data_IF_775044457384
#
_entry.id   IF_775044457384
#
_cell.length_a   1.000
_cell.length_b   1.000
_cell.length_c   1.000
_cell.angle_alpha   90.00
_cell.angle_beta   90.00
_cell.angle_gamma   90.00
#
_symmetry.space_group_name_H-M   'P 1'
#
loop_
_entity.id
_entity.type
_entity.pdbx_description
1 polymer ?
#
# COMPACT_ATOMS: atom_id res chain seq x y z
N UNK A 1 -13.85 34.58 -67.85
CA UNK A 1 -14.32 34.66 -66.54
C UNK A 1 -14.31 33.55 -66.18
N UNK A 2 -13.11 32.97 -65.51
CA UNK A 2 -13.10 32.07 -64.67
C UNK A 2 -14.24 32.19 -63.42
N UNK A 3 -14.85 31.30 -63.30
CA UNK A 3 -15.69 31.04 -61.56
C UNK A 3 -14.92 30.74 -60.38
N UNK A 4 -14.07 31.28 -59.88
CA UNK A 4 -13.11 30.55 -58.18
C UNK A 4 -14.45 30.13 -57.64
N UNK A 5 -14.03 28.55 -57.24
CA UNK A 5 -14.82 27.54 -56.03
C UNK A 5 -14.23 28.14 -54.66
N UNK A 6 -15.26 28.17 -53.82
CA UNK A 6 -14.71 28.05 -52.72
C UNK A 6 -14.33 26.86 -52.07
N UNK A 7 -13.12 26.69 -51.48
CA UNK A 7 -12.10 25.34 -51.03
C UNK A 7 -12.85 25.83 -49.11
N UNK A 8 -13.91 24.42 -48.88
CA UNK A 8 -14.08 24.29 -48.03
C UNK A 8 -12.90 23.83 -47.19
N UNK A 9 -12.91 24.38 -46.25
CA UNK A 9 -11.19 24.03 -44.94
C UNK A 9 -12.56 23.07 -43.96
N UNK A 10 -12.32 21.89 -43.99
CA UNK A 10 -12.93 20.60 -42.56
C UNK A 10 -11.56 20.93 -41.63
N UNK A 11 -11.92 21.96 -40.56
CA UNK A 11 -11.48 21.82 -39.58
C UNK A 11 -11.79 20.29 -38.87
N UNK A 12 -10.93 19.39 -38.53
CA UNK A 12 -10.54 17.86 -37.93
C UNK A 12 -10.82 18.97 -36.52
N UNK A 13 -12.06 18.43 -35.68
CA UNK A 13 -11.92 18.61 -34.27
C UNK A 13 -11.24 17.36 -33.87
N UNK A 14 -9.88 17.41 -33.29
CA UNK A 14 -9.50 16.24 -32.38
C UNK A 14 -10.15 16.01 -31.01
N UNK A 15 -10.83 15.53 -30.81
CA UNK A 15 -11.22 15.03 -29.32
C UNK A 15 -10.43 14.76 -28.83
N UNK A 16 -9.29 15.16 -28.25
CA UNK A 16 -8.57 14.08 -27.24
C UNK A 16 -9.20 13.78 -26.17
N UNK A 17 -10.21 12.72 -25.77
CA UNK A 17 -10.74 12.31 -24.73
C UNK A 17 -9.89 11.78 -23.80
N UNK A 18 -8.77 12.60 -22.74
CA UNK A 18 -8.61 12.47 -22.02
C UNK A 18 -8.88 11.56 -21.03
N UNK A 19 -8.88 10.31 -20.25
CA UNK A 19 -9.66 9.66 -19.40
C UNK A 19 -8.86 10.45 -17.74
N UNK A 20 -9.79 10.82 -17.93
CA UNK A 20 -10.05 11.82 -16.63
C UNK A 20 -9.44 10.52 -15.06
N UNK A 21 -8.81 10.97 -14.64
CA UNK A 21 -8.63 10.04 -13.51
C UNK A 21 -9.93 10.88 -12.50
N UNK A 22 -11.01 10.38 -12.38
CA UNK A 22 -11.56 10.85 -11.08
C UNK A 22 -10.91 10.64 -9.78
N UNK A 23 -10.57 11.39 -9.09
CA UNK A 23 -9.92 11.03 -7.51
C UNK A 23 -11.27 10.67 -6.64
N UNK A 24 -10.35 8.85 -5.67
CA UNK A 24 -10.90 8.67 -5.33
C UNK A 24 -11.09 8.73 -3.81
N UNK A 25 -11.78 9.65 -3.60
CA UNK A 25 -11.69 10.45 -2.10
C UNK A 25 -12.28 9.58 -1.23
N UNK A 26 -11.68 9.34 -0.38
CA UNK A 26 -12.70 8.54 0.72
C UNK A 26 -12.77 9.60 2.22
N UNK A 27 -13.79 9.46 2.45
CA UNK A 27 -14.05 10.55 3.51
C UNK A 27 -14.38 9.77 5.27
N UNK A 28 -13.50 10.20 6.16
CA UNK A 28 -13.59 9.08 7.34
C UNK A 28 -15.08 9.85 7.78
N UNK A 29 -15.57 8.16 8.04
CA UNK A 29 -16.85 8.68 8.97
C UNK A 29 -16.43 8.44 10.27
N UNK A 30 -17.23 9.35 11.58
CA UNK A 30 -17.24 9.21 12.56
C UNK A 30 -18.24 8.58 13.34
N UNK A 31 -18.00 8.94 14.97
CA UNK A 31 -18.99 7.66 15.89
C UNK A 31 -18.67 6.84 16.07
N UNK A 32 -19.66 5.62 16.67
CA UNK A 32 -19.88 4.66 16.95
C UNK A 32 -19.79 3.52 16.31
N UNK A 33 -20.13 3.74 15.05
CA UNK A 33 -20.25 2.55 13.99
C UNK A 33 -18.75 2.74 13.54
N UNK A 34 -18.34 3.76 13.89
CA UNK A 34 -16.60 4.05 13.34
C UNK A 34 -15.74 3.08 14.37
N UNK A 35 -15.82 3.00 15.80
CA UNK A 35 -15.03 2.77 16.49
C UNK A 35 -15.69 0.77 16.50
N UNK A 36 -17.07 0.16 16.38
CA UNK A 36 -16.90 -0.86 16.09
C UNK A 36 -16.06 -1.29 15.10
N UNK A 37 -16.51 -0.73 13.98
CA UNK A 37 -15.51 -0.94 12.55
C UNK A 37 -13.88 -1.29 12.67
N UNK A 38 -13.23 -0.35 13.68
CA UNK A 38 -11.74 -0.15 13.99
C UNK A 38 -11.59 -1.55 14.82
N UNK A 39 -12.29 -1.47 15.73
CA UNK A 39 -12.10 -2.47 17.20
C UNK A 39 -12.55 -4.33 15.97
N UNK A 40 -13.34 -4.12 15.29
CA UNK A 40 -13.84 -5.72 14.09
C UNK A 40 -11.99 -6.05 13.74
N UNK A 41 -11.99 -5.12 12.31
CA UNK A 41 -10.33 -4.59 11.76
C UNK A 41 -9.41 -5.25 13.09
N UNK A 42 -9.04 -4.79 14.14
CA UNK A 42 -8.03 -5.08 14.83
C UNK A 42 -8.14 -6.96 15.49
N UNK A 43 -9.33 -6.93 15.96
CA UNK A 43 -9.90 -8.46 16.02
C UNK A 43 -9.70 -9.20 15.38
N UNK A 44 -9.67 -9.10 14.09
CA UNK A 44 -9.96 -10.01 13.43
C UNK A 44 -8.08 -10.58 13.08
N UNK A 45 -7.47 -8.80 12.55
CA UNK A 45 -5.99 -9.17 12.96
C UNK A 45 -5.16 -9.86 13.39
N UNK A 46 -5.61 -9.26 15.21
CA UNK A 46 -5.20 -10.48 16.00
C UNK A 46 -5.53 -12.15 16.25
N UNK A 47 -6.71 -12.38 15.84
CA UNK A 47 -6.87 -13.72 15.81
C UNK A 47 -6.82 -14.37 14.81
N UNK A 48 -6.22 -13.48 13.17
CA UNK A 48 -5.98 -14.25 12.13
C UNK A 48 -4.45 -14.45 11.97
N UNK A 49 -3.91 -13.42 12.62
CA UNK A 49 -2.69 -12.64 11.89
C UNK A 49 -1.58 -13.64 12.63
N UNK A 50 -0.15 -13.25 12.39
CA UNK A 50 1.08 -13.51 12.76
C UNK A 50 2.16 -12.80 12.60
N UNK A 51 3.07 -12.77 13.25
CA UNK A 51 4.39 -12.11 13.49
C UNK A 51 5.34 -12.16 11.79
N UNK A 52 4.84 -10.59 11.34
CA UNK A 52 5.71 -10.69 9.70
C UNK A 52 4.62 -10.66 9.10
N UNK A 53 2.92 -10.77 9.15
CA UNK A 53 2.40 -10.52 7.78
C UNK A 53 2.34 -9.17 7.66
N UNK A 54 1.73 -8.90 6.62
CA UNK A 54 1.68 -7.71 6.09
C UNK A 54 -0.02 -7.01 6.23
N UNK A 55 -0.04 -6.22 6.80
CA UNK A 55 -1.03 -5.03 6.31
C UNK A 55 -1.09 -4.27 5.03
N UNK A 56 -1.88 -4.27 4.79
CA UNK A 56 -1.91 -3.56 3.29
C UNK A 56 -3.42 -2.75 3.67
N UNK A 57 -3.69 -1.17 3.59
CA UNK A 57 -4.43 -0.74 3.81
C UNK A 57 -5.02 0.68 2.26
N UNK A 58 -6.18 0.49 2.30
CA UNK A 58 -6.45 2.12 2.09
C UNK A 58 -6.97 3.17 3.40
N UNK A 59 -5.82 4.14 2.64
CA UNK A 59 -5.95 5.10 4.10
C UNK A 59 -6.84 6.03 3.60
N UNK A 60 -7.26 6.80 4.94
CA UNK A 60 -8.31 8.31 4.97
C UNK A 60 -7.12 9.34 4.53
N UNK A 61 -6.18 9.48 4.73
CA UNK A 61 -5.06 11.05 4.59
C UNK A 61 -5.45 10.88 2.93
N UNK A 62 -5.09 12.66 2.85
CA UNK A 62 -4.88 12.90 1.87
C UNK A 62 -3.80 12.76 0.75
N UNK A 63 -3.12 12.50 1.71
CA UNK A 63 -1.19 11.25 0.56
C UNK A 63 -2.44 9.85 0.35
N UNK A 64 -3.01 9.47 1.13
CA UNK A 64 -3.15 7.96 0.69
C UNK A 64 -4.63 8.32 -0.42
N UNK A 65 -5.40 9.18 -0.37
CA UNK A 65 -6.35 9.53 -1.99
C UNK A 65 -5.03 10.48 -3.14
N UNK A 66 -4.15 10.71 -2.87
CA UNK A 66 -3.04 10.83 -3.51
C UNK A 66 -2.55 10.07 -4.17
N UNK A 67 -2.17 9.23 -3.55
CA UNK A 67 -1.19 7.88 -3.50
C UNK A 67 -2.54 7.07 -4.64
N UNK A 68 -3.72 6.72 -4.37
CA UNK A 68 -4.84 5.65 -5.18
C UNK A 68 -4.79 6.44 -6.20
N UNK A 69 -5.16 7.69 -6.47
CA UNK A 69 -5.27 8.32 -7.77
C UNK A 69 -4.31 8.41 -8.54
N UNK A 70 -3.12 8.53 -8.16
CA UNK A 70 -2.01 8.16 -9.05
C UNK A 70 -2.27 7.29 -9.44
N UNK A 71 -2.02 6.04 -8.56
CA UNK A 71 -1.72 4.46 -8.88
C UNK A 71 -3.27 3.87 -9.45
N UNK A 72 -3.70 4.22 -10.19
CA UNK A 72 -5.78 3.82 -9.51
C UNK A 72 -5.36 2.63 -8.99
N UNK A 73 -5.01 2.56 -7.98
CA UNK A 73 -5.41 1.47 -6.91
C UNK A 73 -5.73 1.00 -6.02
N UNK A 74 -6.55 0.35 -5.58
CA UNK A 74 -7.57 0.48 -3.98
C UNK A 74 -6.68 0.06 -2.76
N UNK A 75 -5.28 0.71 -2.72
CA UNK A 75 -4.62 0.46 -1.39
C UNK A 75 -3.47 1.86 -1.85
N UNK A 76 -3.15 1.98 -0.30
CA UNK A 76 -2.31 3.37 -0.74
C UNK A 76 -0.84 3.12 0.47
N UNK A 77 -1.05 2.11 1.30
CA UNK A 77 -0.06 2.30 2.47
C UNK A 77 0.25 0.33 2.41
N UNK A 78 1.27 0.18 2.97
CA UNK A 78 1.69 -1.04 3.67
C UNK A 78 2.34 -1.50 5.42
N UNK A 79 2.05 -2.20 6.06
CA UNK A 79 2.76 -2.73 7.34
C UNK A 79 3.35 -3.79 7.18
N UNK A 80 3.86 -4.49 8.28
CA UNK A 80 4.50 -5.48 9.00
C UNK A 80 4.04 -5.07 10.21
N UNK A 81 3.11 -6.46 10.68
CA UNK A 81 2.35 -7.02 11.67
C UNK A 81 3.38 -7.12 12.79
N UNK A 82 3.54 -6.60 14.14
CA UNK A 82 4.16 -7.31 15.01
C UNK A 82 3.23 -7.72 15.84
N UNK A 83 2.95 -8.77 16.06
CA UNK A 83 1.72 -9.15 16.94
C UNK A 83 2.51 -9.13 18.62
N UNK A 84 3.08 -9.79 18.95
CA UNK A 84 3.78 -9.87 19.87
C UNK A 84 3.71 -8.29 21.07
N UNK A 85 4.00 -7.29 20.37
CA UNK A 85 3.86 -5.99 21.02
C UNK A 85 2.59 -5.45 20.37
N UNK A 86 1.89 -5.84 19.78
CA UNK A 86 0.88 -5.48 19.22
C UNK A 86 0.67 -4.14 18.56
N UNK A 87 1.62 -3.83 17.77
CA UNK A 87 2.28 -2.85 16.83
C UNK A 87 2.25 -3.48 15.17
N UNK A 88 2.57 -2.08 14.21
CA UNK A 88 2.72 -2.79 13.08
C UNK A 88 4.24 -1.95 13.19
N UNK A 89 4.88 -2.15 11.86
CA UNK A 89 6.09 -1.42 11.86
C UNK A 89 6.09 -1.26 10.50
N UNK A 90 5.80 0.22 9.70
CA UNK A 90 5.48 0.97 9.10
C UNK A 90 6.37 2.04 8.47
N UNK A 91 6.96 2.41 7.36
CA UNK A 91 7.39 3.39 6.80
C UNK A 91 6.60 4.60 6.05
N UNK A 92 6.57 5.82 6.87
CA UNK A 92 6.05 6.88 6.42
C UNK A 92 6.95 8.40 6.21
N UNK A 93 6.46 9.47 5.82
CA UNK A 93 6.98 10.43 5.34
C UNK A 93 8.20 10.52 6.89
N UNK A 94 8.35 10.33 8.16
CA UNK A 94 9.46 10.26 9.12
C UNK A 94 10.08 9.58 9.25
N UNK A 95 9.60 8.43 8.41
CA UNK A 95 11.15 7.18 7.97
C UNK A 95 10.44 5.76 8.51
N UNK A 96 10.98 5.00 8.89
CA UNK A 96 10.38 3.39 9.07
C UNK A 96 10.23 3.73 10.87
N UNK A 97 9.09 3.33 11.33
CA UNK A 97 8.87 3.38 12.83
C UNK A 97 7.80 2.29 13.46
N UNK A 98 7.23 2.14 14.42
CA UNK A 98 6.56 1.58 15.37
C UNK A 98 5.53 2.42 15.32
N UNK A 99 3.91 1.63 15.06
CA UNK A 99 2.67 2.52 15.25
C UNK A 99 1.77 1.63 16.16
N UNK A 100 1.08 1.91 17.22
CA UNK A 100 0.11 1.22 17.96
C UNK A 100 -0.82 0.33 16.85
N UNK A 101 -1.56 -0.93 16.84
CA UNK A 101 -1.90 -1.79 15.96
C UNK A 101 -3.47 -0.78 15.75
N UNK A 102 -4.05 -0.20 17.37
CA UNK A 102 -5.41 0.22 16.79
C UNK A 102 -5.45 1.53 16.57
N UNK A 103 -3.87 2.43 16.42
CA UNK A 103 -3.78 3.39 15.80
C UNK A 103 -3.85 2.86 14.09
N UNK A 104 -3.11 1.95 13.70
CA UNK A 104 -2.84 1.61 12.63
C UNK A 104 -4.39 1.35 11.26
N UNK A 105 -5.35 0.46 12.38
CA UNK A 105 -6.25 0.42 12.39
C UNK A 105 -7.19 1.32 12.12
N UNK A 106 -7.39 2.44 12.64
CA UNK A 106 -8.06 3.42 12.51
C UNK A 106 -7.76 4.81 11.40
N UNK A 107 -6.41 4.13 11.16
CA UNK A 107 -6.53 5.14 9.19
C UNK A 107 -6.60 4.09 7.85
N UNK A 108 -7.30 3.20 8.09
CA UNK A 108 -7.65 2.21 7.40
C UNK A 108 -9.38 2.42 7.00
N UNK A 109 -9.61 2.73 5.82
CA UNK A 109 -10.33 2.71 5.14
C UNK A 109 -11.37 1.41 4.64
N UNK A 110 -9.99 0.34 4.02
CA UNK A 110 -9.92 -0.96 4.57
C UNK A 110 -9.21 -1.60 4.26
N UNK A 111 -9.06 -2.74 4.98
CA UNK A 111 -7.81 -3.61 5.45
C UNK A 111 -7.57 -5.09 5.41
N UNK A 112 -6.58 -5.09 4.27
CA UNK A 112 -6.29 -6.74 4.02
C UNK A 112 -5.03 -7.07 5.01
N UNK A 113 -5.20 -8.33 5.23
CA UNK A 113 -3.87 -9.17 6.01
C UNK A 113 -3.72 -10.28 5.21
N UNK A 114 -2.35 -10.10 4.95
CA UNK A 114 -1.74 -10.93 4.19
C UNK A 114 -0.63 -11.95 4.72
N UNK A 115 -0.36 -13.04 4.44
CA UNK A 115 0.57 -13.76 5.23
C UNK A 115 1.71 -14.11 3.55
N UNK A 116 3.03 -13.55 3.38
CA UNK A 116 3.67 -13.71 2.43
C UNK A 116 3.75 -15.37 2.58
N UNK A 117 4.49 -16.00 1.24
CA UNK A 117 4.43 -17.15 0.79
C UNK A 117 5.81 -17.29 1.43
N UNK A 118 6.30 -16.79 1.87
CA UNK A 118 7.68 -16.82 2.77
C UNK A 118 7.84 -17.15 3.80
N UNK A 119 6.99 -16.75 4.79
CA UNK A 119 6.83 -16.72 6.05
C UNK A 119 7.00 -18.13 6.53
N UNK A 120 6.97 -19.27 5.93
CA UNK A 120 7.02 -20.63 6.83
C UNK A 120 8.24 -20.83 7.06
N UNK A 121 8.85 -22.13 8.01
CA UNK A 121 9.89 -22.26 8.71
C UNK A 121 10.59 -21.25 9.38
N UNK A 122 10.06 -20.54 9.96
CA UNK A 122 10.81 -19.67 10.99
C UNK A 122 11.37 -18.35 10.00
N UNK A 123 11.26 -18.16 8.82
CA UNK A 123 11.45 -17.01 8.48
C UNK A 123 10.49 -15.61 8.56
N UNK A 124 9.47 -15.79 9.33
CA UNK A 124 8.54 -14.95 9.52
C UNK A 124 8.70 -14.21 10.86
N UNK A 125 9.76 -15.03 11.78
CA UNK A 125 10.64 -14.34 12.81
C UNK A 125 11.82 -13.54 12.59
N UNK A 126 12.64 -13.97 11.55
CA UNK A 126 13.81 -13.46 11.23
C UNK A 126 13.38 -12.07 10.48
N UNK A 127 12.47 -12.51 9.57
CA UNK A 127 11.77 -11.34 9.05
C UNK A 127 11.63 -10.09 9.43
N UNK A 128 10.48 -10.34 11.22
CA UNK A 128 10.17 -9.35 11.63
C UNK A 128 11.04 -8.70 12.67
N UNK A 129 12.08 -9.47 12.85
CA UNK A 129 13.45 -9.24 13.67
C UNK A 129 14.25 -7.81 12.63
N UNK A 130 14.16 -8.25 11.37
CA UNK A 130 14.82 -7.39 10.60
C UNK A 130 14.06 -6.04 10.31
N UNK A 131 12.61 -6.17 10.11
CA UNK A 131 11.63 -4.90 10.03
C UNK A 131 12.24 -4.27 11.52
N UNK A 132 12.28 -4.68 12.67
CA UNK A 132 12.17 -4.13 13.91
C UNK A 132 14.18 -3.25 14.13
N UNK A 133 15.29 -3.81 13.65
CA UNK A 133 16.21 -3.31 12.80
C UNK A 133 16.23 -2.09 11.96
N UNK A 134 15.52 -2.16 11.13
CA UNK A 134 15.44 -1.06 10.19
C UNK A 134 14.22 0.57 10.57
N UNK A 135 14.09 0.09 11.87
CA UNK A 135 13.50 1.32 12.53
C UNK A 135 14.68 2.16 12.38
N UNK A 136 14.03 3.71 12.37
CA UNK A 136 14.24 4.91 12.64
C UNK A 136 15.30 4.67 11.08
N UNK A 137 15.14 3.66 10.29
CA UNK A 137 15.75 4.50 8.57
C UNK A 137 14.80 5.68 7.74
N UNK A 138 15.50 6.06 7.25
CA UNK A 138 14.83 7.15 6.51
C UNK A 138 13.71 7.13 5.65
N UNK A 139 12.58 7.36 4.98
CA UNK A 139 11.78 7.70 3.72
C UNK A 139 12.44 7.57 2.42
N UNK A 140 12.09 6.01 1.89
CA UNK A 140 12.41 6.17 0.13
C UNK A 140 11.37 7.32 -0.41
N UNK A 141 11.56 8.56 -0.85
CA UNK A 141 10.50 9.01 -1.68
C UNK A 141 11.10 9.18 -3.30
N UNK A 142 12.69 8.54 -3.37
CA UNK A 142 12.30 8.23 -4.89
C UNK A 142 12.86 7.10 -5.57
N UNK A 143 12.07 6.06 -4.49
CA UNK A 143 11.74 4.91 -4.73
C UNK A 143 10.49 4.91 -4.76
N UNK A 144 9.26 5.91 -4.78
CA UNK A 144 8.07 5.67 -5.52
C UNK A 144 7.95 5.69 -6.78
N UNK A 145 9.22 6.06 -7.21
CA UNK A 145 9.38 7.15 -8.87
C UNK A 145 10.52 5.79 -9.39
N UNK A 146 11.14 4.67 -8.74
CA UNK A 146 11.69 3.41 -8.99
C UNK A 146 13.24 4.10 -9.26
N UNK A 147 13.71 4.71 -8.61
CA UNK A 147 14.81 5.70 -7.74
C UNK A 147 14.95 4.65 -6.71
N UNK A 148 15.99 3.48 -6.38
CA UNK A 148 16.20 3.27 -5.57
C UNK A 148 17.19 4.00 -4.51
N UNK A 149 16.78 3.94 -3.39
CA UNK A 149 17.94 4.87 -2.46
C UNK A 149 18.81 3.60 -1.64
N UNK A 150 19.50 3.63 -1.11
CA UNK A 150 20.49 2.71 -0.47
C UNK A 150 20.18 3.29 1.56
N UNK A 151 19.49 1.94 2.12
CA UNK A 151 19.23 2.42 3.59
C UNK A 151 17.59 3.27 3.87
N UNK A 152 16.93 3.26 2.64
CA UNK A 152 15.61 4.22 2.40
C UNK A 152 14.57 3.12 2.52
N UNK A 153 13.12 3.45 3.00
CA UNK A 153 12.57 2.47 2.51
C UNK A 153 11.12 3.18 2.64
N UNK A 154 10.44 2.82 1.26
CA UNK A 154 9.05 3.26 1.12
C UNK A 154 7.90 2.09 1.70
N UNK A 155 6.67 1.93 2.07
CA UNK A 155 5.67 1.43 2.64
C UNK A 155 6.16 0.00 2.45
N UNK A 156 5.96 -0.30 1.10
CA UNK A 156 5.38 -1.93 0.47
C UNK A 156 6.95 -2.52 -0.01
N UNK A 157 7.75 -1.78 0.04
CA UNK A 157 9.48 -1.75 -0.56
C UNK A 157 9.79 -2.64 1.05
N UNK A 158 9.62 -1.76 2.26
CA UNK A 158 9.75 -2.30 3.81
C UNK A 158 8.96 -3.57 4.00
N UNK A 159 8.01 -3.90 3.13
CA UNK A 159 7.53 -4.76 3.72
C UNK A 159 8.19 -6.26 2.72
N UNK A 160 8.70 -5.87 1.62
CA UNK A 160 9.53 -6.79 0.64
C UNK A 160 10.88 -7.23 1.08
N UNK A 161 11.43 -6.08 1.49
CA UNK A 161 13.14 -5.96 2.24
C UNK A 161 13.28 -7.25 3.14
N UNK A 162 12.64 -7.14 4.00
CA UNK A 162 12.25 -7.85 5.30
C UNK A 162 12.16 -9.66 4.66
N UNK A 163 11.40 -9.76 3.91
CA UNK A 163 11.77 -11.19 3.25
C UNK A 163 12.61 -11.54 2.22
N UNK A 164 13.29 -10.39 1.66
CA UNK A 164 14.44 -10.38 0.61
C UNK A 164 15.54 -11.97 0.85
N UNK A 165 15.86 -12.26 1.56
CA UNK A 165 16.61 -13.15 2.22
C UNK A 165 16.58 -14.31 1.89
N UNK A 166 14.78 -14.32 2.05
CA UNK A 166 13.65 -15.83 1.86
C UNK A 166 13.34 -15.84 0.28
N UNK A 167 13.51 -14.79 -0.45
CA UNK A 167 13.40 -15.03 -2.32
C UNK A 167 13.72 -16.50 -2.83
N UNK A 168 12.60 -17.17 -3.73
CA UNK A 168 13.52 -18.02 -4.37
C UNK A 168 14.08 -18.00 -5.63
N UNK A 169 14.84 -18.50 -6.00
CA UNK A 169 15.18 -18.28 -7.77
C UNK A 169 13.67 -18.33 -8.47
N UNK A 170 13.39 -17.13 -9.18
CA UNK A 170 12.74 -17.37 -10.26
C UNK A 170 11.26 -16.42 -9.52
N UNK A 171 11.44 -16.22 -8.36
CA UNK A 171 10.72 -14.91 -7.52
C UNK A 171 10.65 -13.79 -8.00
N UNK A 172 10.10 -13.20 -8.74
CA UNK A 172 10.24 -11.64 -9.88
C UNK A 172 9.28 -10.21 -8.55
N UNK A 173 10.46 -9.56 -8.28
CA UNK A 173 9.95 -8.51 -7.46
C UNK A 173 9.85 -7.40 -8.23
N UNK A 174 9.55 -6.80 -8.86
CA UNK A 174 9.38 -5.46 -9.70
C UNK A 174 9.79 -4.56 -8.88
N UNK A 175 9.84 -3.11 -8.88
CA UNK A 175 10.12 -1.95 -8.37
C UNK A 175 9.82 -0.88 -9.60
N UNK A 176 9.75 0.12 -8.57
CA UNK A 176 8.70 0.49 -7.55
C UNK A 176 7.42 -0.90 -6.98
N UNK A 177 7.33 -1.40 -6.14
CA UNK A 177 5.80 -2.12 -5.68
C UNK A 177 5.17 -1.47 -5.32
N UNK A 178 3.89 -1.38 -5.43
CA UNK A 178 2.72 -0.93 -5.28
C UNK A 178 1.68 -1.61 -4.38
N UNK A 179 1.84 -0.94 -2.69
CA UNK A 179 0.73 -1.68 -1.73
C UNK A 179 -0.28 -2.90 -2.06
N UNK A 180 -0.94 -2.36 -3.14
CA UNK A 180 -1.96 -3.19 -3.65
C UNK A 180 -1.66 -5.05 -4.14
N UNK A 181 -0.06 -4.52 -4.90
CA UNK A 181 0.24 -5.43 -5.29
C UNK A 181 1.02 -6.72 -4.74
N UNK A 182 1.19 -6.15 -3.19
CA UNK A 182 1.87 -7.44 -1.69
C UNK A 182 1.02 -8.66 -1.92
N UNK A 183 -0.37 -8.80 -1.97
CA UNK A 183 -1.50 -10.00 -2.36
C UNK A 183 -0.82 -10.74 -2.94
N UNK A 184 -0.23 -10.71 -4.08
CA UNK A 184 0.53 -12.02 -5.52
C UNK A 184 1.24 -12.61 -4.76
N UNK A 185 1.92 -11.70 -3.93
CA UNK A 185 3.34 -12.65 -2.70
C UNK A 185 2.71 -13.24 -1.38
N UNK A 186 1.75 -13.39 -1.67
CA UNK A 186 0.66 -13.71 -0.29
C UNK A 186 -0.41 -14.48 -0.26
N UNK A 187 -0.83 -15.21 0.76
CA UNK A 187 -2.13 -15.38 0.85
C UNK A 187 -2.85 -14.77 2.06
N UNK A 188 -4.36 -13.62 1.25
CA UNK A 188 -5.36 -12.96 1.81
C UNK A 188 -5.49 -13.69 2.89
N UNK A 189 -5.90 -13.75 4.28
CA UNK A 189 -6.15 -14.01 5.45
C UNK A 189 -7.60 -13.11 5.90
N UNK A 190 -7.60 -12.31 5.62
CA UNK A 190 -8.63 -11.26 5.64
C UNK A 190 -8.55 -9.83 5.18
N UNK A 191 -10.31 -9.50 4.97
CA UNK A 191 -10.17 -8.01 4.08
C UNK A 191 -11.33 -7.91 4.37
N UNK A 192 -11.25 -6.54 4.30
CA UNK A 192 -12.55 -6.06 5.13
C UNK A 192 -13.48 -5.28 4.44
N UNK A 193 -13.18 -5.37 3.02
CA UNK A 193 -13.96 -5.62 2.22
C UNK A 193 -14.03 -3.66 1.65
N UNK A 194 -14.37 -3.07 0.62
CA UNK A 194 -14.72 -1.48 0.32
C UNK A 194 -15.84 -1.60 0.47
N UNK A 195 -16.30 -0.61 0.89
CA UNK A 195 -17.48 0.18 1.78
C UNK A 195 -17.57 1.59 1.45
#
# INVERSE_FOLDING_TARGET
>A
MPRSSPRAWIAAAVFLGGCTAQPVIVDRPEGESRARLDESMASNVRSLGANGDWLVIRGYHATDNLVATLTNKPFSHAAVLDLDRDRVIEAESPGVHETPLAKFVAKAHRLMLVRPVWAGKGNAAAALEKARQLVGRPYDFLGLIGLDVPDRYYCSELTLEIYRPFLRPGDLVPRPVDPGQLHYWGRVLYDSGAR
#
